data_IF_268610571038
#
_entry.id   IF_268610571038
#
_cell.length_a   1.000
_cell.length_b   1.000
_cell.length_c   1.000
_cell.angle_alpha   90.00
_cell.angle_beta   90.00
_cell.angle_gamma   90.00
#
_symmetry.space_group_name_H-M   'P 1'
#
loop_
_entity.id
_entity.type
_entity.pdbx_description
1 polymer ?
#
# COMPACT_ATOMS: atom_id res chain seq x y z
N UNK A 1 61.76 12.93 3.50
CA UNK A 1 59.80 13.19 4.47
C UNK A 1 58.79 13.17 2.69
N UNK A 2 59.08 13.68 1.99
CA UNK A 2 58.26 14.07 1.05
C UNK A 2 58.25 12.15 0.01
N UNK A 3 58.98 11.57 -0.37
CA UNK A 3 59.47 10.46 -0.72
C UNK A 3 58.33 9.17 -0.06
N UNK A 4 58.48 9.35 1.44
CA UNK A 4 57.57 8.52 2.26
C UNK A 4 56.33 8.41 2.29
N UNK A 5 55.83 9.84 2.03
CA UNK A 5 54.58 10.51 1.99
C UNK A 5 53.81 10.22 1.02
N UNK A 6 54.89 9.96 -0.30
CA UNK A 6 54.02 9.85 -1.94
C UNK A 6 54.26 8.29 -2.27
N UNK A 7 54.85 7.43 -1.25
CA UNK A 7 54.49 6.01 -1.20
C UNK A 7 53.29 5.47 -0.09
N UNK A 8 53.30 6.46 0.62
CA UNK A 8 51.91 6.16 1.68
C UNK A 8 50.70 6.74 0.96
N UNK A 9 50.79 7.27 0.09
CA UNK A 9 49.75 8.20 -0.83
C UNK A 9 49.40 6.79 -1.85
N UNK A 10 50.31 6.61 -2.46
CA UNK A 10 49.83 5.13 -3.31
C UNK A 10 49.89 4.12 -2.35
N UNK A 11 50.00 3.59 -1.41
CA UNK A 11 49.23 2.30 -0.63
C UNK A 11 47.65 2.74 -0.57
N UNK A 12 47.78 4.00 0.16
CA UNK A 12 46.03 4.34 0.41
C UNK A 12 45.60 4.11 -0.80
N UNK A 13 45.60 4.93 -2.16
CA UNK A 13 44.78 4.47 -3.36
C UNK A 13 44.73 3.13 -3.84
N UNK A 14 45.95 2.32 -3.62
CA UNK A 14 45.54 0.84 -4.13
C UNK A 14 44.66 0.34 -2.88
N UNK A 15 44.49 0.47 -1.48
CA UNK A 15 43.69 -0.05 -0.75
C UNK A 15 42.38 0.21 -1.02
N UNK A 16 42.31 1.70 -1.38
CA UNK A 16 40.83 2.34 -1.87
C UNK A 16 40.14 1.75 -2.60
N UNK A 17 41.15 1.47 -4.28
CA UNK A 17 41.18 0.69 -5.37
C UNK A 17 40.50 -0.88 -5.26
N UNK A 18 41.03 -1.24 -4.01
CA UNK A 18 40.80 -2.79 -3.79
C UNK A 18 38.97 -2.78 -3.01
N UNK A 19 39.12 -1.91 -2.06
CA UNK A 19 38.00 -1.76 -1.38
C UNK A 19 36.50 -1.48 -2.50
N UNK A 20 37.02 -0.53 -3.97
CA UNK A 20 36.01 -0.26 -4.61
C UNK A 20 35.43 -1.55 -5.37
N UNK A 21 36.84 -1.82 -5.84
CA UNK A 21 36.82 -3.48 -6.85
C UNK A 21 35.56 -4.62 -5.97
N UNK A 22 36.18 -4.52 -4.63
CA UNK A 22 35.32 -5.53 -3.75
C UNK A 22 33.72 -5.27 -3.39
N UNK A 23 33.40 -3.82 -3.28
CA UNK A 23 31.93 -3.47 -3.23
C UNK A 23 31.44 -3.54 -4.37
N UNK A 24 32.02 -3.05 -5.65
CA UNK A 24 31.75 -3.50 -7.03
C UNK A 24 30.69 -4.99 -7.24
N UNK A 25 32.12 -5.77 -6.77
CA UNK A 25 31.41 -6.95 -7.27
C UNK A 25 30.63 -8.24 -6.30
N UNK A 26 30.19 -7.49 -4.64
CA UNK A 26 29.34 -7.69 -4.08
C UNK A 26 28.36 -7.02 -4.59
N UNK A 27 28.00 -5.84 -4.96
CA UNK A 27 27.09 -5.35 -5.38
C UNK A 27 26.80 -5.86 -6.97
N UNK A 28 27.19 -6.41 -7.90
CA UNK A 28 26.87 -7.51 -9.07
C UNK A 28 26.54 -9.07 -8.45
N UNK A 29 27.18 -9.67 -7.59
CA UNK A 29 26.61 -10.74 -6.77
C UNK A 29 25.05 -10.32 -6.41
N UNK A 30 24.78 -9.41 -5.14
CA UNK A 30 23.86 -9.18 -4.66
C UNK A 30 22.79 -8.83 -6.25
N UNK A 31 23.11 -8.06 -6.92
CA UNK A 31 21.87 -8.15 -8.30
C UNK A 31 21.45 -9.03 -8.53
N UNK A 32 22.61 -10.10 -8.85
CA UNK A 32 22.34 -11.40 -9.66
C UNK A 32 21.46 -12.29 -8.76
N UNK A 33 22.23 -12.03 -7.75
CA UNK A 33 21.05 -12.85 -6.80
C UNK A 33 19.61 -12.67 -6.55
N UNK A 34 19.21 -11.35 -6.45
CA UNK A 34 18.02 -10.54 -6.52
C UNK A 34 16.77 -11.39 -7.73
N UNK A 35 17.76 -10.99 -8.96
CA UNK A 35 17.21 -11.13 -10.01
C UNK A 35 16.99 -12.86 -10.48
N UNK A 36 17.71 -13.71 -9.45
CA UNK A 36 17.44 -14.95 -10.32
C UNK A 36 16.63 -15.81 -8.95
N UNK A 37 18.25 -15.85 -7.74
CA UNK A 37 17.62 -16.93 -6.70
C UNK A 37 16.46 -16.50 -6.01
N UNK A 38 16.28 -15.28 -5.61
CA UNK A 38 15.40 -14.44 -4.70
C UNK A 38 14.34 -14.27 -5.71
N UNK A 39 14.01 -13.77 -6.11
CA UNK A 39 13.01 -13.81 -7.73
C UNK A 39 11.98 -15.00 -7.90
N UNK A 40 13.16 -16.33 -7.67
CA UNK A 40 12.28 -17.64 -8.34
C UNK A 40 11.66 -18.30 -6.43
N UNK A 41 12.47 -17.30 -5.71
CA UNK A 41 12.05 -17.64 -4.32
C UNK A 41 10.44 -17.39 -4.04
N UNK A 42 10.26 -15.55 -4.29
CA UNK A 42 9.01 -14.96 -4.65
C UNK A 42 7.99 -15.64 -5.07
N UNK A 43 8.51 -15.72 -6.67
CA UNK A 43 7.17 -16.43 -7.71
C UNK A 43 6.61 -17.66 -7.55
N UNK A 44 7.54 -18.64 -6.44
CA UNK A 44 7.09 -19.74 -5.87
C UNK A 44 6.12 -19.93 -5.19
N UNK A 45 5.93 -18.50 -4.44
CA UNK A 45 4.18 -18.44 -3.48
C UNK A 45 3.11 -18.05 -4.62
N UNK A 46 2.43 -18.94 -4.25
CA UNK A 46 1.21 -19.06 -4.79
C UNK A 46 0.58 -17.93 -4.12
N UNK A 47 -0.84 -17.38 -5.46
CA UNK A 47 -1.71 -16.45 -5.08
C UNK A 47 -2.57 -16.53 -4.30
N UNK A 48 -3.05 -15.50 -3.62
CA UNK A 48 -3.97 -16.16 -2.14
C UNK A 48 -5.43 -15.73 -2.82
N UNK A 49 -5.51 -15.18 -4.05
CA UNK A 49 -6.75 -15.49 -4.46
C UNK A 49 -6.63 -15.20 -6.27
N UNK A 50 -7.42 -14.89 -7.30
CA UNK A 50 -7.43 -14.69 -8.46
C UNK A 50 -6.13 -13.80 -9.37
N UNK A 51 -5.95 -14.19 -10.37
CA UNK A 51 -5.06 -12.84 -11.45
C UNK A 51 -6.19 -12.93 -12.55
N UNK A 52 -6.23 -11.62 -12.59
CA UNK A 52 -7.70 -11.07 -13.76
C UNK A 52 -6.73 -10.52 -14.61
N UNK A 53 -7.22 -10.52 -15.94
CA UNK A 53 -6.16 -9.70 -17.03
C UNK A 53 -6.78 -8.47 -17.13
N UNK A 54 -6.42 -7.35 -16.94
CA UNK A 54 -6.48 -5.78 -17.01
C UNK A 54 -5.58 -5.11 -18.07
N UNK A 55 -6.09 -5.06 -19.11
CA UNK A 55 -4.99 -4.30 -20.10
C UNK A 55 -3.86 -5.04 -20.32
N UNK A 56 -4.37 -6.32 -20.54
CA UNK A 56 -3.50 -7.39 -21.15
C UNK A 56 -2.16 -7.52 -20.13
N UNK A 57 -2.28 -7.11 -18.38
CA UNK A 57 -1.50 -7.72 -17.33
C UNK A 57 -2.69 -8.32 -16.51
N UNK A 58 -1.88 -8.99 -15.82
CA UNK A 58 -2.50 -9.31 -14.26
C UNK A 58 -2.70 -8.70 -13.24
N UNK A 59 -3.81 -8.25 -12.93
CA UNK A 59 -3.72 -7.74 -11.39
C UNK A 59 -4.50 -8.81 -10.48
N UNK A 60 -4.28 -8.99 -9.36
CA UNK A 60 -4.58 -9.92 -8.01
C UNK A 60 -6.14 -9.35 -7.74
N UNK A 61 -7.21 -10.22 -7.35
CA UNK A 61 -8.16 -9.80 -6.28
C UNK A 61 -8.23 -11.02 -5.66
N UNK A 62 -8.51 -10.75 -4.48
CA UNK A 62 -8.72 -11.89 -3.36
C UNK A 62 -10.10 -11.61 -2.98
N UNK A 63 -10.49 -12.64 -2.28
CA UNK A 63 -12.01 -12.50 -1.90
C UNK A 63 -12.71 -13.41 -0.85
N UNK A 64 -13.05 -13.33 0.58
CA UNK A 64 -13.37 -14.04 1.43
C UNK A 64 -14.65 -13.41 1.84
N UNK A 65 -15.46 -14.66 2.08
CA UNK A 65 -16.87 -14.79 2.87
C UNK A 65 -18.28 -14.68 1.45
N UNK A 66 -19.26 -14.26 2.04
CA UNK A 66 -20.39 -14.70 1.39
C UNK A 66 -21.31 -13.73 2.00
N UNK A 67 -22.00 -12.59 1.32
CA UNK A 67 -22.93 -11.92 2.26
C UNK A 67 -23.56 -10.45 0.97
N UNK A 68 -24.78 -9.81 1.50
CA UNK A 68 -25.08 -9.31 0.54
C UNK A 68 -24.50 -7.92 0.20
N UNK A 69 -23.47 -7.29 1.55
CA UNK A 69 -22.69 -6.46 0.99
C UNK A 69 -21.77 -6.41 0.63
N UNK A 70 -20.59 -5.94 -0.55
CA UNK A 70 -19.29 -6.02 -0.86
C UNK A 70 -18.36 -4.90 -0.04
N UNK A 71 -17.38 -5.53 0.52
CA UNK A 71 -16.29 -4.56 1.16
C UNK A 71 -15.51 -4.64 0.57
N UNK A 72 -14.56 -3.78 -0.51
CA UNK A 72 -13.26 -3.63 -1.23
C UNK A 72 -12.05 -3.05 -0.67
N UNK A 73 -11.27 -3.53 0.15
CA UNK A 73 -10.41 -2.69 0.64
C UNK A 73 -9.24 -2.37 -0.62
N UNK A 74 -8.99 -1.67 -0.19
CA UNK A 74 -8.13 -0.96 -1.14
C UNK A 74 -6.46 -0.38 -0.05
N UNK A 75 -5.49 -0.97 -0.51
CA UNK A 75 -3.90 -0.69 -0.11
C UNK A 75 -3.20 0.55 -0.07
N UNK A 76 -2.71 1.25 0.96
CA UNK A 76 -2.22 2.36 1.18
C UNK A 76 -0.47 1.98 0.34
N UNK A 77 0.00 3.48 -0.05
CA UNK A 77 1.24 3.43 -0.73
C UNK A 77 2.42 2.23 0.26
N UNK A 78 3.04 1.35 -0.58
CA UNK A 78 4.18 0.59 -0.27
C UNK A 78 3.42 -0.62 0.59
N UNK A 79 2.69 -1.12 0.66
CA UNK A 79 1.87 -1.86 1.19
C UNK A 79 2.60 -2.94 0.62
N UNK A 80 3.44 -4.50 1.41
CA UNK A 80 4.64 -5.32 0.17
C UNK A 80 3.35 -5.95 -0.39
N UNK A 81 2.10 -6.74 0.31
CA UNK A 81 1.35 -7.74 -0.23
C UNK A 81 -0.29 -7.66 0.72
N UNK A 82 -0.80 -6.71 -0.16
CA UNK A 82 -2.03 -6.44 0.70
C UNK A 82 -2.81 -7.73 0.68
N UNK A 83 -3.10 -8.64 0.14
CA UNK A 83 -4.18 -9.89 0.68
C UNK A 83 -3.44 -10.38 2.02
N UNK A 84 -2.29 -10.17 2.55
CA UNK A 84 -1.72 -11.09 3.48
C UNK A 84 -1.81 -9.90 4.53
N UNK A 85 -1.26 -8.78 4.29
CA UNK A 85 -1.79 -7.17 5.22
C UNK A 85 -2.80 -6.94 5.26
N UNK A 86 -4.07 -7.22 4.78
CA UNK A 86 -5.20 -7.08 5.11
C UNK A 86 -6.07 -8.39 5.72
N UNK A 87 -5.29 -9.39 5.73
CA UNK A 87 -5.41 -10.81 5.85
C UNK A 87 -6.29 -10.52 7.42
N UNK A 88 -5.91 -10.63 8.85
CA UNK A 88 -6.69 -10.24 9.94
C UNK A 88 -8.10 -10.06 10.04
N UNK A 89 -7.94 -8.61 8.99
CA UNK A 89 -9.11 -7.41 9.09
C UNK A 89 -10.60 -8.20 8.01
N UNK A 90 -9.54 -9.30 6.74
CA UNK A 90 -10.71 -9.66 5.93
C UNK A 90 -11.19 -11.18 6.43
N UNK A 91 -10.31 -11.70 7.57
CA UNK A 91 -11.46 -12.59 7.98
C UNK A 91 -12.19 -12.32 9.02
N UNK A 92 -12.11 -11.10 9.70
CA UNK A 92 -13.42 -10.64 10.20
C UNK A 92 -14.58 -10.01 9.86
N UNK A 93 -14.31 -9.30 8.98
CA UNK A 93 -15.16 -8.65 8.22
C UNK A 93 -16.12 -9.71 7.07
N UNK A 94 -15.32 -10.48 7.03
CA UNK A 94 -15.74 -11.69 6.05
C UNK A 94 -16.93 -12.81 6.47
N UNK A 95 -17.20 -12.64 7.75
CA UNK A 95 -17.94 -13.75 9.26
C UNK A 95 -19.97 -13.06 8.23
N UNK A 96 -19.58 -11.43 7.92
CA UNK A 96 -21.13 -11.04 7.67
C UNK A 96 -21.26 -10.61 6.24
N UNK A 97 -19.84 -10.31 5.53
CA UNK A 97 -19.92 -9.94 4.15
C UNK A 97 -19.00 -10.26 3.22
N UNK A 98 -19.05 -10.26 1.85
CA UNK A 98 -17.78 -10.27 0.83
C UNK A 98 -17.35 -9.56 1.20
N UNK A 99 -15.66 -9.89 1.22
CA UNK A 99 -14.80 -9.07 1.65
C UNK A 99 -13.89 -9.23 0.62
N UNK A 100 -13.20 -8.06 -0.06
CA UNK A 100 -12.32 -8.30 -1.60
C UNK A 100 -11.15 -7.09 -1.20
N UNK A 101 -10.01 -7.42 -1.57
CA UNK A 101 -9.12 -6.94 -1.87
C UNK A 101 -8.43 -6.58 -3.45
N UNK A 102 -8.15 -5.35 -3.90
CA UNK A 102 -7.41 -5.16 -4.97
C UNK A 102 -5.91 -4.37 -4.79
N UNK A 103 -5.08 -5.88 -5.16
CA UNK A 103 -3.85 -5.54 -5.10
C UNK A 103 -3.23 -4.62 -6.65
N UNK A 104 -3.19 -3.35 -6.53
CA UNK A 104 -2.65 -2.23 -7.48
C UNK A 104 -1.93 -3.15 -8.31
N UNK A 105 -1.42 -2.45 -10.00
CA UNK A 105 -0.04 -3.03 -10.90
C UNK A 105 1.26 -2.75 -9.71
N UNK A 106 2.03 -3.47 -9.68
CA UNK A 106 3.37 -3.15 -9.01
C UNK A 106 3.35 -3.42 -7.51
N UNK A 107 2.39 -3.87 -7.07
CA UNK A 107 1.67 -4.34 -5.72
C UNK A 107 1.64 -5.94 -5.57
N UNK A 108 1.96 -6.46 -4.61
CA UNK A 108 2.07 -8.05 -4.27
C UNK A 108 2.07 -9.09 -5.45
N UNK A 109 0.92 -9.22 -5.88
CA UNK A 109 1.30 -10.48 -7.11
C UNK A 109 0.95 -9.83 -8.41
N UNK A 110 0.32 -8.66 -8.10
CA UNK A 110 -0.16 -7.87 -9.49
C UNK A 110 1.16 -7.66 -10.66
N UNK A 111 1.38 -7.16 -11.71
CA UNK A 111 2.22 -7.34 -12.71
C UNK A 111 2.59 -5.60 -12.54
N UNK A 112 3.62 -5.08 -13.09
CA UNK A 112 4.06 -4.11 -12.85
C UNK A 112 3.21 -3.43 -14.52
N UNK A 113 3.16 -1.59 -14.40
CA UNK A 113 2.62 -1.08 -15.32
C UNK A 113 3.48 -0.02 -15.67
N UNK A 114 3.73 0.25 -16.95
CA UNK A 114 4.04 2.07 -17.18
C UNK A 114 3.41 2.98 -17.88
N UNK A 115 2.13 2.43 -17.51
CA UNK A 115 0.87 3.42 -17.33
C UNK A 115 0.80 4.60 -16.32
N UNK A 116 0.13 5.48 -16.73
CA UNK A 116 0.35 7.04 -15.74
C UNK A 116 -0.36 6.65 -14.34
N UNK A 117 0.43 6.77 -13.32
CA UNK A 117 -0.58 6.59 -11.75
C UNK A 117 -1.54 7.53 -11.80
N UNK A 118 -2.51 7.81 -12.54
CA UNK A 118 -3.75 8.58 -12.66
C UNK A 118 -4.74 8.12 -11.80
N UNK A 119 -5.61 8.86 -10.97
CA UNK A 119 -6.88 8.88 -10.40
C UNK A 119 -7.96 8.01 -11.40
N UNK A 120 -7.86 8.45 -12.69
CA UNK A 120 -8.12 7.95 -13.55
C UNK A 120 -7.69 6.59 -13.71
N UNK A 121 -6.91 6.02 -13.78
CA UNK A 121 -6.32 4.52 -13.91
C UNK A 121 -6.56 3.85 -12.76
N UNK A 122 -6.07 4.40 -11.54
CA UNK A 122 -6.36 3.46 -10.51
C UNK A 122 -8.29 2.82 -10.66
N UNK A 123 -9.44 3.86 -11.04
CA UNK A 123 -10.14 3.93 -10.49
C UNK A 123 -10.84 2.65 -11.78
N UNK A 124 -10.59 2.76 -13.21
CA UNK A 124 -10.40 1.94 -14.53
C UNK A 124 -9.95 0.68 -14.03
N UNK A 125 -8.72 0.54 -13.32
CA UNK A 125 -8.07 -0.39 -13.02
C UNK A 125 -9.18 -1.44 -12.25
N UNK A 126 -9.33 -0.30 -10.75
CA UNK A 126 -9.99 -1.00 -9.76
C UNK A 126 -11.66 -2.25 -10.24
N UNK A 127 -11.87 -0.93 -10.92
CA UNK A 127 -13.16 -1.22 -11.73
C UNK A 127 -13.80 -2.49 -12.57
N UNK A 128 -12.20 -2.80 -13.68
CA UNK A 128 -12.17 -3.11 -14.65
C UNK A 128 -11.91 -5.04 -13.36
N UNK A 129 -11.05 -4.88 -12.67
CA UNK A 129 -10.27 -6.35 -11.80
C UNK A 129 -11.62 -6.96 -10.90
N UNK A 130 -12.31 -5.94 -10.56
CA UNK A 130 -13.30 -6.45 -9.79
C UNK A 130 -14.95 -6.97 -10.77
N UNK A 131 -14.70 -6.64 -11.78
CA UNK A 131 -16.04 -6.87 -12.97
C UNK A 131 -15.35 -8.34 -13.55
N UNK A 132 -13.72 -8.35 -14.07
CA UNK A 132 -13.71 -9.52 -14.13
C UNK A 132 -13.13 -10.37 -13.40
N UNK A 133 -13.02 -10.35 -12.37
CA UNK A 133 -13.31 -11.26 -10.60
C UNK A 133 -14.67 -11.29 -10.94
N UNK A 134 -15.70 -10.89 -11.41
CA UNK A 134 -17.27 -11.10 -11.45
C UNK A 134 -17.74 -10.56 -10.00
N UNK A 135 -17.17 -9.69 -9.48
CA UNK A 135 -17.55 -9.27 -8.92
C UNK A 135 -18.65 -7.49 -8.61
N UNK A 136 -19.58 -7.57 -8.47
CA UNK A 136 -20.47 -6.80 -9.18
C UNK A 136 -20.67 -5.59 -8.12
N UNK A 137 -20.84 -4.33 -8.27
CA UNK A 137 -21.62 -3.35 -8.27
C UNK A 137 -22.67 -3.41 -7.27
N UNK A 138 -23.52 -2.58 -6.31
CA UNK A 138 -23.07 -1.25 -5.44
C UNK A 138 -21.80 -1.86 -4.57
N UNK A 139 -20.57 -1.11 -3.93
CA UNK A 139 -19.27 -1.41 -3.10
C UNK A 139 -19.37 -0.53 -1.64
N UNK A 140 -19.06 -0.95 -0.57
CA UNK A 140 -18.38 -0.29 0.61
C UNK A 140 -17.11 -0.22 0.08
N UNK A 141 -16.76 0.98 -0.37
CA UNK A 141 -14.93 1.28 -0.70
C UNK A 141 -14.13 1.70 0.77
N UNK A 142 -13.22 -0.06 1.21
CA UNK A 142 -12.49 0.91 2.44
C UNK A 142 -11.11 0.73 2.19
N UNK A 143 -10.63 2.22 1.62
CA UNK A 143 -9.33 2.82 1.10
C UNK A 143 -8.98 2.53 2.85
N UNK A 144 -7.17 2.47 2.59
CA UNK A 144 -6.17 2.98 3.23
C UNK A 144 -5.15 4.02 2.64
N UNK A 145 -4.96 4.92 3.57
CA UNK A 145 -4.45 5.96 3.67
C UNK A 145 -4.09 6.66 2.20
N UNK A 146 -3.29 6.41 0.93
CA UNK A 146 -3.24 7.24 -0.40
C UNK A 146 -4.75 6.65 -1.38
N UNK A 147 -5.23 5.42 -0.77
CA UNK A 147 -6.00 4.58 -1.78
C UNK A 147 -7.86 5.95 -1.30
N UNK A 148 -7.81 6.65 -0.45
CA UNK A 148 -8.74 7.38 -0.17
C UNK A 148 -9.07 7.95 -1.26
N UNK A 149 -7.93 8.93 -1.77
CA UNK A 149 -7.88 9.82 -2.94
C UNK A 149 -8.81 8.94 -4.01
N UNK A 150 -8.11 7.82 -4.06
CA UNK A 150 -8.94 7.25 -5.19
C UNK A 150 -10.15 6.81 -5.01
N UNK A 151 -10.49 6.04 -3.92
CA UNK A 151 -11.90 5.88 -3.59
C UNK A 151 -12.97 7.09 -3.68
N UNK A 152 -12.79 8.49 -2.95
CA UNK A 152 -13.27 9.46 -3.79
C UNK A 152 -13.35 9.68 -4.93
N UNK A 153 -12.58 9.97 -5.45
CA UNK A 153 -12.50 10.02 -7.37
C UNK A 153 -13.49 9.46 -7.82
N UNK A 154 -13.63 7.78 -7.49
CA UNK A 154 -14.32 6.85 -7.78
C UNK A 154 -15.46 7.27 -7.67
N UNK A 155 -16.29 7.33 -6.73
CA UNK A 155 -17.17 7.56 -5.93
C UNK A 155 -17.65 9.04 -6.16
N UNK A 156 -17.23 9.98 -6.93
CA UNK A 156 -17.46 11.42 -7.58
C UNK A 156 -18.07 10.59 -9.33
N UNK A 157 -16.90 9.85 -9.90
CA UNK A 157 -17.30 9.78 -11.43
C UNK A 157 -18.38 8.39 -11.21
N UNK A 158 -18.69 7.45 -10.59
CA UNK A 158 -19.74 6.34 -10.48
C UNK A 158 -20.29 6.14 -8.71
N UNK A 159 -20.68 7.22 -8.73
CA UNK A 159 -21.66 7.37 -7.53
C UNK A 159 -22.76 6.04 -7.59
N UNK A 160 -23.28 5.42 -8.25
CA UNK A 160 -24.20 4.61 -8.47
C UNK A 160 -23.26 3.25 -8.23
N UNK A 161 -22.31 2.94 -8.46
CA UNK A 161 -22.01 1.98 -7.58
C UNK A 161 -20.84 1.83 -6.44
N UNK A 162 -21.20 3.07 -6.05
CA UNK A 162 -20.91 3.34 -4.38
C UNK A 162 -21.69 3.10 -3.56
N UNK A 163 -22.05 2.38 -2.62
CA UNK A 163 -22.75 2.24 -1.43
C UNK A 163 -22.35 3.24 -0.24
N UNK A 164 -20.90 3.42 -0.05
CA UNK A 164 -20.20 4.04 1.21
C UNK A 164 -18.97 3.84 0.95
N UNK A 165 -18.59 4.87 1.43
CA UNK A 165 -16.99 4.90 1.93
C UNK A 165 -16.45 4.91 3.32
N UNK A 166 -15.56 3.83 3.67
CA UNK A 166 -14.77 3.44 5.26
C UNK A 166 -13.51 3.78 5.09
N UNK A 167 -13.16 5.17 5.49
CA UNK A 167 -11.77 5.78 4.99
C UNK A 167 -11.07 5.13 5.93
N UNK A 168 -9.79 4.28 6.23
CA UNK A 168 -9.16 4.12 6.94
C UNK A 168 -7.63 4.83 6.69
N UNK A 169 -7.76 5.75 8.27
CA UNK A 169 -6.61 6.80 8.27
C UNK A 169 -6.17 6.96 7.01
N UNK A 170 -6.84 7.94 6.09
CA UNK A 170 -6.31 8.45 4.74
C UNK A 170 -6.11 9.52 4.38
N UNK A 171 -5.46 9.59 3.50
CA UNK A 171 -4.65 10.82 3.28
C UNK A 171 -5.47 11.71 2.83
N UNK A 172 -5.45 13.20 3.76
CA UNK A 172 -6.25 14.22 3.47
C UNK A 172 -6.61 14.51 2.15
N UNK A 173 -7.80 15.01 1.23
CA UNK A 173 -7.63 15.81 0.13
C UNK A 173 -8.20 17.00 -0.09
N UNK A 174 -7.90 17.12 1.66
CA UNK A 174 -7.93 19.01 1.47
C UNK A 174 -6.76 19.67 1.72
N UNK A 175 -5.66 19.13 1.45
CA UNK A 175 -4.32 19.44 1.63
C UNK A 175 -3.85 20.63 0.58
N UNK A 176 -3.42 21.76 0.71
CA UNK A 176 -3.06 23.11 -0.04
C UNK A 176 -1.80 23.21 -0.42
N UNK A 177 -1.06 22.15 -0.01
CA UNK A 177 0.35 21.84 -0.44
C UNK A 177 0.46 21.61 -1.88
N UNK A 178 1.28 22.06 -2.59
CA UNK A 178 1.46 22.10 -4.15
C UNK A 178 2.69 21.01 -4.33
N UNK A 179 3.32 20.73 -3.96
CA UNK A 179 4.34 19.78 -4.25
C UNK A 179 4.84 18.82 -3.43
N UNK A 180 5.04 17.42 -3.48
CA UNK A 180 5.63 16.53 -2.61
C UNK A 180 7.28 16.65 -2.32
N UNK A 181 7.66 16.44 -1.36
CA UNK A 181 9.19 16.67 -1.33
C UNK A 181 10.45 16.26 -2.16
N UNK A 182 10.72 16.86 -2.89
CA UNK A 182 11.76 15.98 -3.53
C UNK A 182 12.94 14.59 -3.00
N UNK A 183 12.91 15.18 -1.80
CA UNK A 183 13.61 14.29 -0.76
C UNK A 183 13.30 12.77 -0.94
N UNK A 184 11.45 12.96 -0.56
CA UNK A 184 11.07 12.02 -0.30
C UNK A 184 11.21 10.65 -1.59
N UNK A 185 10.78 11.19 -2.61
CA UNK A 185 10.97 10.60 -3.78
C UNK A 185 12.37 10.39 -4.29
N UNK A 186 13.63 10.59 -4.00
CA UNK A 186 15.16 10.45 -3.67
C UNK A 186 14.85 9.41 -3.11
N UNK A 187 14.65 8.92 -1.86
CA UNK A 187 14.83 8.30 -1.08
C UNK A 187 14.21 7.36 -1.48
N UNK A 188 12.53 7.37 -2.21
CA UNK A 188 12.08 5.95 -2.51
C UNK A 188 13.24 5.37 -3.88
N UNK A 189 13.63 5.97 -4.65
CA UNK A 189 14.36 5.82 -5.98
C UNK A 189 16.12 5.11 -5.07
N UNK A 190 16.56 5.73 -4.09
CA UNK A 190 17.61 5.07 -3.31
C UNK A 190 17.27 3.82 -2.70
N UNK A 191 15.89 3.30 -1.96
CA UNK A 191 15.42 1.96 -1.77
C UNK A 191 15.35 1.14 -2.74
N UNK A 192 14.95 1.42 -3.76
CA UNK A 192 14.61 0.69 -4.96
C UNK A 192 16.08 0.12 -5.47
N UNK A 193 17.14 1.17 -5.58
CA UNK A 193 18.70 0.55 -5.68
C UNK A 193 19.02 -0.50 -4.51
N UNK A 194 18.95 -0.22 -3.40
CA UNK A 194 19.44 -1.10 -2.35
C UNK A 194 18.56 -2.30 -2.31
N UNK A 195 17.31 -2.32 -2.92
CA UNK A 195 16.57 -3.73 -3.22
C UNK A 195 17.02 -4.41 -4.01
N UNK A 196 17.38 -3.85 -5.67
CA UNK A 196 17.88 -3.95 -6.36
C UNK A 196 19.47 -4.85 -6.50
N UNK A 197 20.48 -4.52 -5.40
CA UNK A 197 21.31 -5.14 -5.18
C UNK A 197 21.71 -5.57 -3.61
N UNK A 198 20.36 -6.18 -3.59
CA UNK A 198 20.16 -7.25 -2.25
C UNK A 198 20.43 -6.53 -0.93
N UNK A 199 20.85 -5.11 -0.99
CA UNK A 199 21.31 -4.32 0.21
C UNK A 199 20.11 -4.21 1.25
N UNK A 200 18.87 -4.14 0.61
CA UNK A 200 17.80 -3.97 1.40
C UNK A 200 17.75 -5.03 2.60
N UNK A 201 17.58 -6.31 1.98
CA UNK A 201 17.48 -7.54 2.53
C UNK A 201 18.77 -7.93 3.39
N UNK A 202 19.78 -7.68 3.16
CA UNK A 202 20.96 -7.51 4.38
C UNK A 202 20.50 -6.65 5.44
N UNK A 203 19.81 -5.88 5.06
CA UNK A 203 19.67 -4.94 6.27
C UNK A 203 18.48 -5.20 6.95
N UNK A 204 16.99 -5.87 6.23
CA UNK A 204 16.03 -6.40 6.80
C UNK A 204 16.66 -7.38 7.50
N UNK A 205 17.62 -8.25 7.28
CA UNK A 205 18.02 -9.74 8.02
C UNK A 205 18.74 -9.09 9.58
N UNK A 206 18.47 -8.21 9.66
CA UNK A 206 18.71 -7.55 11.13
C UNK A 206 17.59 -7.22 12.03
N UNK A 207 16.25 -6.97 10.98
CA UNK A 207 14.86 -6.58 11.87
C UNK A 207 14.96 -7.51 12.55
N UNK A 208 14.78 -7.87 13.89
CA UNK A 208 13.95 -8.82 14.92
C UNK A 208 12.58 -9.04 14.60
N UNK A 209 12.19 -9.78 14.52
CA UNK A 209 10.58 -10.65 14.55
C UNK A 209 9.60 -9.79 15.75
N UNK A 210 10.58 -9.25 16.63
CA UNK A 210 10.00 -8.08 17.47
C UNK A 210 9.62 -6.90 16.94
N UNK A 211 10.73 -6.51 16.08
CA UNK A 211 10.03 -5.12 15.75
C UNK A 211 8.93 -5.53 14.36
N UNK A 212 8.85 -6.22 13.50
CA UNK A 212 7.58 -7.02 12.77
C UNK A 212 6.32 -6.78 13.97
N UNK A 213 6.30 -7.17 15.11
CA UNK A 213 5.38 -7.32 15.68
C UNK A 213 4.69 -5.95 16.24
N UNK A 214 6.20 -5.11 16.51
CA UNK A 214 5.34 -3.96 17.27
C UNK A 214 4.95 -2.72 15.97
N UNK A 215 5.24 -3.34 14.73
CA UNK A 215 4.59 -3.11 13.59
C UNK A 215 3.22 -3.51 13.45
N UNK A 216 2.71 -4.32 14.14
CA UNK A 216 1.46 -5.38 13.71
C UNK A 216 1.20 -6.84 13.63
N UNK A 217 2.44 -6.69 12.81
CA UNK A 217 2.53 -8.35 11.95
C UNK A 217 2.62 -9.35 13.13
N UNK A 218 1.63 -9.92 14.22
CA UNK A 218 1.95 -10.78 15.01
C UNK A 218 0.71 -11.95 15.40
N UNK A 219 1.12 -12.87 15.45
CA UNK A 219 0.28 -14.12 15.63
C UNK A 219 -1.40 -13.50 16.36
N UNK A 220 -0.93 -12.67 17.69
CA UNK A 220 -1.63 -11.93 18.55
C UNK A 220 -2.69 -11.04 17.72
N UNK A 221 -1.90 -10.22 16.65
CA UNK A 221 -3.22 -9.72 16.16
C UNK A 221 -3.46 -10.61 14.53
N UNK A 222 -4.11 -12.03 14.81
CA UNK A 222 -4.74 -12.64 14.03
C UNK A 222 -3.96 -13.09 12.91
N UNK A 223 -2.47 -12.65 12.53
CA UNK A 223 -1.97 -13.54 11.48
C UNK A 223 -0.71 -14.52 11.36
N UNK A 224 -1.20 -15.31 10.72
CA UNK A 224 -0.24 -16.87 10.47
C UNK A 224 1.07 -16.38 10.42
N UNK A 225 1.38 -17.32 10.11
CA UNK A 225 2.59 -17.34 10.30
C UNK A 225 3.20 -17.28 9.05
N UNK A 226 2.29 -18.27 7.89
CA UNK A 226 2.74 -18.23 6.36
C UNK A 226 2.56 -16.22 6.37
N UNK A 227 1.64 -15.86 6.58
CA UNK A 227 1.31 -14.73 6.31
C UNK A 227 2.43 -13.61 6.10
N UNK A 228 3.03 -13.55 7.70
CA UNK A 228 3.82 -12.81 8.20
C UNK A 228 5.21 -13.33 6.99
N UNK A 229 5.84 -14.28 7.13
CA UNK A 229 6.30 -14.92 5.79
C UNK A 229 6.39 -14.23 5.02
N UNK A 230 5.45 -14.58 4.33
CA UNK A 230 5.02 -13.86 2.77
C UNK A 230 5.39 -12.43 2.54
N UNK A 231 4.74 -11.85 3.68
CA UNK A 231 4.73 -10.31 3.41
C UNK A 231 6.65 -10.03 3.62
N UNK A 232 7.36 -10.36 5.02
CA UNK A 232 8.85 -10.61 4.95
C UNK A 232 9.37 -10.83 3.45
N UNK A 233 8.86 -11.27 2.48
CA UNK A 233 9.58 -11.74 1.37
C UNK A 233 9.19 -10.67 0.38
N UNK A 234 8.15 -10.58 0.28
CA UNK A 234 7.21 -8.99 0.01
C UNK A 234 7.98 -7.74 -0.16
N UNK A 235 8.47 -7.45 0.86
CA UNK A 235 9.16 -5.92 2.12
C UNK A 235 10.48 -5.93 0.45
N UNK A 236 10.83 -7.33 0.23
CA UNK A 236 12.06 -6.98 -0.66
C UNK A 236 12.10 -6.55 -2.22
N UNK A 237 10.66 -6.83 -2.67
CA UNK A 237 10.43 -6.15 -4.07
C UNK A 237 9.55 -5.48 -3.63
N UNK A 238 9.12 -4.66 -2.72
CA UNK A 238 8.17 -3.33 -2.95
C UNK A 238 8.40 -2.44 -3.28
N UNK A 239 9.69 -1.89 -3.72
CA UNK A 239 10.16 -0.61 -4.45
C UNK A 239 10.10 -0.89 -5.94
N UNK A 240 9.13 0.07 -6.53
CA UNK A 240 9.38 0.16 -8.52
C UNK A 240 8.67 0.80 -8.72
N UNK A 241 9.00 1.43 -9.83
CA UNK A 241 8.96 2.27 -10.99
C UNK A 241 7.57 2.53 -10.57
N UNK A 242 6.57 1.81 -10.92
CA UNK A 242 5.25 2.18 -10.58
C UNK A 242 4.42 2.73 -9.13
N UNK A 243 5.39 2.12 -7.99
CA UNK A 243 5.08 2.55 -7.14
C UNK A 243 5.82 3.90 -6.32
N UNK A 244 6.94 4.23 -7.10
CA UNK A 244 7.55 5.88 -7.39
C UNK A 244 6.74 6.22 -7.78
N UNK A 245 6.19 6.04 -8.77
CA UNK A 245 5.24 7.04 -10.04
C UNK A 245 4.05 7.29 -9.08
N UNK A 246 3.26 6.31 -8.61
CA UNK A 246 2.15 6.82 -7.01
C UNK A 246 2.69 7.86 -6.56
N UNK A 247 3.85 8.23 -5.50
CA UNK A 247 4.24 9.00 -4.97
C UNK A 247 4.35 9.98 -5.65
N UNK A 248 5.14 9.94 -6.52
CA UNK A 248 5.33 11.25 -7.66
C UNK A 248 3.90 12.10 -8.09
N UNK A 249 3.35 11.24 -8.27
CA UNK A 249 1.86 11.89 -8.41
C UNK A 249 0.56 11.96 -7.15
N UNK A 250 1.26 11.91 -6.31
CA UNK A 250 0.03 11.88 -4.95
C UNK A 250 -0.54 13.32 -4.83
N UNK A 251 0.43 14.39 -5.17
CA UNK A 251 -0.02 15.47 -4.71
C UNK A 251 -1.23 16.17 -6.08
N UNK A 252 -0.83 15.70 -8.20
CA UNK A 252 -1.75 15.76 -8.91
C UNK A 252 -3.29 15.12 -8.37
N UNK A 253 -2.60 14.27 -7.86
CA UNK A 253 -3.98 12.94 -7.84
C UNK A 253 -4.28 13.81 -6.62
N UNK A 254 -4.00 14.35 -5.31
CA UNK A 254 -4.88 15.40 -4.37
C UNK A 254 -5.63 16.37 -4.99
N UNK A 255 -4.97 17.31 -5.95
CA UNK A 255 -5.54 18.60 -6.38
C UNK A 255 -6.66 18.23 -7.55
N UNK A 256 -6.57 17.28 -7.99
CA UNK A 256 -7.95 16.54 -8.99
C UNK A 256 -9.51 16.43 -8.08
N UNK A 257 -8.80 15.29 -7.53
CA UNK A 257 -10.27 15.82 -6.20
C UNK A 257 -10.49 16.47 -5.34
N UNK A 258 -9.61 17.69 -4.71
CA UNK A 258 -10.17 18.61 -4.10
C UNK A 258 -11.71 19.03 -3.87
N UNK A 259 -11.14 19.60 -5.60
CA UNK A 259 -12.29 20.30 -5.93
C UNK A 259 -13.65 19.38 -6.24
N UNK A 260 -13.72 18.45 -6.08
CA UNK A 260 -14.82 17.50 -6.58
C UNK A 260 -15.74 17.74 -5.82
N UNK A 261 -17.29 17.41 -6.03
CA UNK A 261 -17.51 17.07 -4.81
C UNK A 261 -18.24 15.88 -4.39
N UNK A 262 -18.05 15.48 -3.45
CA UNK A 262 -18.72 14.23 -2.67
C UNK A 262 -20.01 14.00 -2.91
N UNK A 263 -21.02 12.90 -3.40
CA UNK A 263 -22.27 12.67 -4.24
C UNK A 263 -22.89 12.48 -2.41
N UNK A 264 -24.06 13.31 -2.40
CA UNK A 264 -24.55 12.97 -1.35
C UNK A 264 -25.03 12.09 -0.88
N UNK A 265 -25.53 11.01 -2.15
CA UNK A 265 -25.64 9.63 -1.97
C UNK A 265 -24.80 8.61 -1.16
N UNK A 266 -23.69 9.07 -1.21
CA UNK A 266 -22.30 8.36 -1.05
C UNK A 266 -21.89 8.63 0.61
N UNK A 267 -22.51 7.94 1.65
CA UNK A 267 -22.34 8.03 3.33
C UNK A 267 -20.90 8.10 3.38
N UNK A 268 -20.37 8.58 3.88
CA UNK A 268 -18.27 8.24 4.57
C UNK A 268 -18.48 8.08 5.86
N UNK A 269 -18.10 7.49 6.58
CA UNK A 269 -17.06 6.99 7.73
C UNK A 269 -15.80 6.73 7.68
N UNK A 270 -15.16 8.01 8.54
CA UNK A 270 -13.87 8.38 8.32
C UNK A 270 -13.28 7.32 9.42
N UNK A 271 -12.06 6.51 9.68
CA UNK A 271 -11.04 6.27 11.32
C UNK A 271 -9.86 6.69 10.81
N UNK A 272 -9.72 7.26 11.71
CA UNK A 272 -8.59 7.97 12.01
C UNK A 272 -7.68 7.66 13.17
N UNK A 273 -6.85 7.12 12.65
CA UNK A 273 -5.26 6.70 13.88
C UNK A 273 -5.28 8.04 14.82
N UNK A 274 -5.36 7.83 16.13
CA UNK A 274 -4.52 8.56 17.07
C UNK A 274 -3.81 9.20 16.63
N UNK A 275 -2.28 9.05 16.18
CA UNK A 275 -1.18 9.74 16.17
C UNK A 275 -1.16 10.93 14.44
N UNK A 276 -2.33 10.07 14.00
CA UNK A 276 -2.28 11.33 12.66
C UNK A 276 -4.18 11.90 13.02
N UNK A 277 -4.57 11.99 14.38
CA UNK A 277 -5.69 12.81 14.63
C UNK A 277 -5.15 14.32 14.59
N UNK A 278 -4.99 15.18 13.67
CA UNK A 278 -4.82 17.00 13.77
C UNK A 278 -5.48 17.58 12.67
N UNK A 279 -5.73 18.96 12.57
CA UNK A 279 -5.70 19.94 11.71
C UNK A 279 -6.11 19.05 10.56
N UNK A 280 -5.36 18.89 10.07
CA UNK A 280 -5.57 18.12 8.36
C UNK A 280 -6.88 17.28 8.12
N UNK A 281 -7.23 16.35 9.04
CA UNK A 281 -8.39 15.55 9.86
C UNK A 281 -9.69 16.25 9.73
N UNK A 282 -9.29 17.35 10.35
CA UNK A 282 -10.62 18.21 10.46
C UNK A 282 -10.87 18.48 8.95
N UNK A 283 -10.11 19.38 8.75
CA UNK A 283 -10.35 20.11 7.27
C UNK A 283 -10.76 19.16 6.14
N UNK A 284 -10.25 17.72 6.19
CA UNK A 284 -10.83 16.75 5.19
C UNK A 284 -11.95 16.29 5.66
N UNK A 285 -12.56 16.60 7.50
CA UNK A 285 -13.87 15.67 7.29
C UNK A 285 -14.70 17.01 7.19
N UNK A 286 -14.39 18.21 7.01
CA UNK A 286 -15.39 19.74 6.41
C UNK A 286 -15.72 19.44 4.66
N UNK A 287 -14.70 18.94 4.30
CA UNK A 287 -14.86 18.86 2.38
C UNK A 287 -15.26 17.57 2.35
N UNK A 288 -15.26 16.56 2.90
CA UNK A 288 -15.94 15.21 2.75
C UNK A 288 -17.73 15.68 2.47
N UNK A 289 -17.92 17.07 3.30
CA UNK A 289 -19.32 16.85 3.65
C UNK A 289 -20.16 16.71 5.08
N UNK A 290 -21.89 16.51 4.59
CA UNK A 290 -22.57 16.58 5.90
C UNK A 290 -22.54 15.05 5.78
N UNK A 291 -22.48 14.54 4.54
CA UNK A 291 -22.58 12.90 4.72
C UNK A 291 -21.16 12.02 5.40
N UNK A 292 -20.50 12.82 5.68
CA UNK A 292 -19.32 11.99 6.52
C UNK A 292 -19.09 12.27 7.89
N UNK A 293 -19.03 11.25 8.92
CA UNK A 293 -18.94 10.88 9.62
C UNK A 293 -17.30 10.65 10.16
N UNK A 294 -17.05 10.56 11.64
CA UNK A 294 -15.11 10.35 11.93
C UNK A 294 -15.36 9.57 13.31
N UNK A 295 -14.75 8.82 13.27
CA UNK A 295 -13.96 8.08 14.38
C UNK A 295 -12.41 7.79 14.67
N UNK A 296 -11.78 8.62 16.16
CA UNK A 296 -10.88 8.21 16.19
C UNK A 296 -10.41 6.88 17.22
N UNK A 297 -9.46 6.44 16.39
CA UNK A 297 -9.06 4.43 17.32
C UNK A 297 -7.67 5.21 18.06
N UNK A 298 -7.16 4.34 18.99
CA UNK A 298 -6.16 4.61 19.45
C UNK A 298 -5.28 3.59 18.32
N UNK A 299 -3.86 3.76 17.69
CA UNK A 299 -3.02 3.16 17.05
C UNK A 299 -2.16 4.24 15.97
N UNK A 300 -1.78 3.22 15.26
CA UNK A 300 -0.58 3.97 14.37
C UNK A 300 -1.48 3.85 13.20
N UNK A 301 -0.62 4.79 12.03
CA UNK A 301 -1.29 4.75 10.71
C UNK A 301 -2.09 3.36 10.06
N UNK A 302 -1.40 2.55 10.38
CA UNK A 302 -1.62 0.96 10.09
C UNK A 302 -2.96 0.76 11.17
N UNK A 303 -4.16 1.25 11.34
CA UNK A 303 -4.95 1.62 12.54
C UNK A 303 -5.35 0.16 11.82
N UNK A 304 -5.40 -0.78 10.91
CA UNK A 304 -6.16 -2.21 11.28
C UNK A 304 -5.42 -3.18 11.22
N UNK A 305 -4.28 -3.12 11.81
CA UNK A 305 -3.31 -4.01 12.45
C UNK A 305 -3.77 -5.06 13.74
N UNK A 306 -4.28 -3.57 14.50
CA UNK A 306 -4.46 -4.30 16.14
C UNK A 306 -5.81 -3.78 16.63
N UNK A 307 -6.66 -2.88 15.55
CA UNK A 307 -7.89 -2.18 15.65
C UNK A 307 -8.96 -3.13 14.62
N UNK A 308 -8.72 -4.27 14.46
CA UNK A 308 -9.48 -5.36 13.67
C UNK A 308 -10.88 -5.44 13.91
N UNK A 309 -11.20 -5.64 15.64
CA UNK A 309 -12.37 -6.01 15.60
C UNK A 309 -13.00 -5.10 16.01
N UNK A 310 -12.68 -3.51 16.55
CA UNK A 310 -13.36 -2.25 16.43
C UNK A 310 -13.53 -1.55 15.04
N UNK A 311 -12.88 -2.05 14.11
CA UNK A 311 -13.15 -1.48 12.85
C UNK A 311 -14.02 -2.25 12.20
N UNK A 312 -14.63 -3.70 12.59
CA UNK A 312 -15.37 -4.33 12.11
C UNK A 312 -16.48 -3.89 12.39
N UNK A 313 -16.73 -3.36 13.76
CA UNK A 313 -18.28 -3.07 14.38
C UNK A 313 -18.67 -1.95 14.44
N UNK A 314 -17.37 -0.95 13.57
CA UNK A 314 -17.77 0.45 13.31
C UNK A 314 -18.45 -0.06 12.13
N UNK A 315 -17.79 -0.93 11.07
CA UNK A 315 -18.42 -1.48 10.16
C UNK A 315 -19.49 -1.47 9.96
N UNK A 316 -20.05 -2.26 10.99
CA UNK A 316 -21.49 -3.35 10.45
C UNK A 316 -22.21 -2.37 11.14
N UNK A 317 -21.92 -0.87 11.67
CA UNK A 317 -22.77 0.15 12.40
C UNK A 317 -23.25 0.75 11.33
N UNK A 318 -22.08 1.03 10.24
CA UNK A 318 -22.16 1.93 9.31
C UNK A 318 -23.31 1.23 7.90
N UNK A 319 -22.54 -0.09 8.38
CA UNK A 319 -23.73 -0.68 7.12
C UNK A 319 -25.16 -0.68 7.47
N UNK A 320 -25.35 -1.04 8.79
CA UNK A 320 -26.89 -1.17 9.39
C UNK A 320 -27.51 0.61 9.18
N UNK A 321 -26.94 2.11 8.74
CA UNK A 321 -27.48 2.88 8.17
C UNK A 321 -27.50 3.24 6.92
N UNK A 322 -26.49 1.89 5.64
CA UNK A 322 -26.91 2.57 4.52
C UNK A 322 -28.18 1.73 3.92
N UNK A 323 -29.20 0.67 4.87
CA UNK A 323 -30.11 -0.41 4.64
C UNK A 323 -31.19 0.85 5.38
#
# INVERSE_FOLDING_TARGET
MKKLLSKVGKIILLAIGIIIIFLIICMLIGFTLHKTYYKSQLESIKPYGEMVNVDNKNMHVYSMGEGENTIVLLPGHGVPLPSADFAPLMRELSKENRVVTVEYFGVGFSDKTDKPRTNENYMNEIRTSLNKAGIKPPYILMPHSISGIYSEYYATKHPEEVKGIILLDSTSTALTSKVFPKDIVSTYKAAKFQQEISLQRLLLSFISDETLEKNGYSINNGYTQKEIDDIKKYMNYSMNNTIIEQLENTFTSVQEVKDLPIPESVPILKIIASENNDKRQEEHLKRLGNNASSVVLDGTHFIYHNQTEKISKLTDQFIDKLN
#
